data_IF_334408806333
#
_entry.id   IF_334408806333
#
_cell.length_a   1.000
_cell.length_b   1.000
_cell.length_c   1.000
_cell.angle_alpha   90.00
_cell.angle_beta   90.00
_cell.angle_gamma   90.00
#
_symmetry.space_group_name_H-M   'P 1'
#
loop_
_entity.id
_entity.type
_entity.pdbx_description
1 polymer ?
#
# COMPACT_ATOMS: atom_id res chain seq x y z
N UNK A 1 21.14 -5.08 -1.44
CA UNK A 1 22.30 -6.59 -1.11
C UNK A 1 21.44 -7.49 -0.39
N UNK A 2 20.97 -8.46 -0.94
CA UNK A 2 19.78 -8.98 -0.29
C UNK A 2 19.90 -10.58 0.56
N UNK A 3 19.36 -10.84 1.88
CA UNK A 3 20.07 -11.45 3.01
C UNK A 3 18.22 -11.84 3.59
N UNK A 4 18.36 -12.83 4.28
CA UNK A 4 17.24 -13.65 5.18
C UNK A 4 17.30 -12.77 6.33
N UNK A 5 16.38 -12.19 6.87
CA UNK A 5 15.53 -11.33 7.86
C UNK A 5 16.02 -12.24 9.43
N UNK A 6 16.77 -12.82 10.31
CA UNK A 6 16.00 -13.11 11.52
C UNK A 6 15.93 -12.03 12.90
N UNK A 7 16.05 -13.29 13.46
CA UNK A 7 15.38 -12.61 15.31
C UNK A 7 16.77 -11.82 16.08
N UNK A 8 17.78 -11.63 15.11
CA UNK A 8 18.27 -10.65 15.39
C UNK A 8 18.81 -8.74 15.17
N UNK A 9 17.73 -9.22 14.01
CA UNK A 9 17.18 -8.02 13.03
C UNK A 9 16.05 -6.71 13.42
N UNK A 10 16.17 -6.27 15.30
CA UNK A 10 15.58 -5.53 15.81
C UNK A 10 15.04 -4.39 14.98
N UNK A 11 14.63 -3.83 13.71
CA UNK A 11 14.40 -2.79 12.95
C UNK A 11 13.75 -2.15 13.06
N UNK A 12 14.41 -0.58 14.20
CA UNK A 12 12.89 0.35 14.00
C UNK A 12 13.84 1.09 11.96
N UNK A 13 12.07 0.88 11.45
CA UNK A 13 11.34 1.52 9.89
C UNK A 13 10.62 2.64 9.95
N UNK A 14 10.75 3.22 8.77
CA UNK A 14 9.98 4.56 9.06
C UNK A 14 9.33 5.09 7.42
N UNK A 15 8.08 5.06 7.15
CA UNK A 15 7.60 5.39 5.98
C UNK A 15 6.36 6.45 5.96
N UNK A 16 6.98 7.76 4.67
CA UNK A 16 5.73 8.70 4.56
C UNK A 16 4.94 7.91 3.56
N UNK A 17 3.81 8.21 3.41
CA UNK A 17 2.48 7.24 2.27
C UNK A 17 1.95 6.31 3.36
N UNK A 18 0.91 5.70 1.82
CA UNK A 18 0.62 4.44 2.20
C UNK A 18 0.74 3.19 2.23
N UNK A 19 0.07 2.33 2.87
CA UNK A 19 0.66 1.19 3.32
C UNK A 19 0.98 -0.09 2.04
N UNK A 20 0.53 0.27 1.00
CA UNK A 20 1.01 -0.33 -0.29
C UNK A 20 1.85 0.09 -0.79
N UNK A 21 3.11 0.73 -0.36
CA UNK A 21 4.30 0.70 -0.82
C UNK A 21 5.14 -0.08 0.01
N UNK A 22 6.27 -0.64 -0.57
CA UNK A 22 7.56 -2.06 -0.44
C UNK A 22 8.45 -1.14 0.17
N UNK A 23 8.68 0.00 0.09
CA UNK A 23 10.13 0.67 0.65
C UNK A 23 9.93 1.18 2.02
N UNK A 24 10.72 0.74 2.91
CA UNK A 24 10.85 1.82 4.32
C UNK A 24 12.27 2.11 4.29
N UNK A 25 12.59 2.91 5.20
CA UNK A 25 13.93 3.59 5.45
C UNK A 25 14.03 3.63 7.09
N UNK A 26 15.37 3.25 7.47
CA UNK A 26 16.01 3.21 8.52
C UNK A 26 16.16 4.54 9.53
N UNK A 27 16.27 5.28 8.65
CA UNK A 27 16.11 7.04 9.60
C UNK A 27 15.04 7.68 9.13
N UNK A 28 15.10 7.83 10.68
CA UNK A 28 13.88 8.73 11.10
C UNK A 28 13.26 9.99 10.31
N UNK A 29 12.19 10.04 9.44
CA UNK A 29 11.69 10.90 8.38
C UNK A 29 11.10 11.76 9.24
N UNK A 30 11.10 12.01 10.55
CA UNK A 30 10.31 13.10 11.29
C UNK A 30 8.80 12.46 11.14
N UNK A 31 7.72 13.49 12.04
CA UNK A 31 6.39 13.56 12.76
C UNK A 31 5.45 13.07 11.48
N UNK A 32 5.67 13.19 10.15
CA UNK A 32 4.52 13.07 9.11
C UNK A 32 4.91 11.94 7.96
N UNK A 33 5.90 10.48 9.46
CA UNK A 33 6.02 9.12 8.81
C UNK A 33 5.42 7.92 9.68
N UNK A 34 5.13 6.89 9.86
CA UNK A 34 4.48 5.69 10.25
C UNK A 34 5.88 5.17 10.62
N UNK A 35 5.49 5.08 11.93
CA UNK A 35 6.78 4.19 12.81
C UNK A 35 6.74 2.39 12.37
N UNK A 36 7.57 1.86 12.19
CA UNK A 36 7.30 0.28 12.29
C UNK A 36 8.62 -0.14 12.97
N UNK A 37 8.83 -2.04 14.07
CA UNK A 37 9.38 -2.79 14.31
C UNK A 37 9.04 -4.10 14.24
N UNK A 38 10.21 -4.66 13.66
CA UNK A 38 10.63 -6.03 12.98
C UNK A 38 9.61 -6.80 14.49
N UNK A 39 8.72 -7.57 14.07
CA UNK A 39 8.55 -8.58 15.41
C UNK A 39 9.31 -9.67 15.51
N UNK A 40 10.34 -9.86 16.15
CA UNK A 40 11.12 -10.25 15.88
C UNK A 40 10.85 -11.85 16.99
N UNK A 41 9.34 -12.02 17.76
CA UNK A 41 9.13 -12.87 18.08
C UNK A 41 7.77 -13.50 16.90
N UNK A 42 7.90 -13.14 15.96
CA UNK A 42 7.01 -13.80 14.57
C UNK A 42 7.60 -15.28 14.10
N UNK A 43 6.91 -16.35 13.95
CA UNK A 43 6.99 -17.19 13.80
C UNK A 43 7.95 -17.23 11.88
N UNK A 44 7.51 -16.26 11.25
CA UNK A 44 7.88 -16.13 9.67
C UNK A 44 9.18 -15.11 9.94
N UNK A 45 9.02 -14.70 10.76
CA UNK A 45 11.05 -13.92 11.15
C UNK A 45 11.97 -15.39 11.98
N UNK A 46 11.44 -15.84 12.83
CA UNK A 46 12.24 -16.95 13.25
C UNK A 46 12.79 -18.39 12.44
N UNK A 47 11.87 -18.89 11.27
CA UNK A 47 12.01 -19.51 10.61
C UNK A 47 12.55 -19.15 9.05
N UNK A 48 13.12 -17.51 9.07
CA UNK A 48 13.68 -17.20 7.86
C UNK A 48 12.97 -17.44 6.96
N UNK A 49 11.70 -17.12 6.87
CA UNK A 49 10.37 -17.43 5.59
C UNK A 49 10.51 -15.47 4.91
N UNK A 50 11.09 -14.81 5.57
CA UNK A 50 11.41 -13.29 4.73
C UNK A 50 12.88 -13.15 4.58
N UNK A 51 13.09 -12.39 3.51
CA UNK A 51 13.94 -11.49 3.64
C UNK A 51 14.42 -10.31 3.25
N UNK A 52 15.08 -9.67 3.60
CA UNK A 52 15.30 -8.05 3.32
C UNK A 52 16.76 -7.81 2.61
N UNK A 53 15.94 -6.62 1.14
CA UNK A 53 16.88 -6.45 0.84
C UNK A 53 17.28 -4.43 0.50
N UNK A 54 18.45 -4.13 0.39
CA UNK A 54 19.04 -2.67 0.45
C UNK A 54 18.49 -2.15 -0.34
N UNK A 55 17.99 -0.78 -0.63
CA UNK A 55 17.63 -0.17 -1.65
C UNK A 55 18.16 1.35 -1.20
N UNK A 56 18.79 1.79 -1.95
CA UNK A 56 19.57 3.00 -2.44
C UNK A 56 20.22 4.33 -0.80
N UNK A 57 20.88 2.98 -0.21
CA UNK A 57 21.46 3.07 0.88
C UNK A 57 21.11 2.97 2.64
N UNK A 58 19.95 3.91 2.27
CA UNK A 58 18.89 3.89 3.63
C UNK A 58 17.35 3.15 3.75
N UNK A 59 17.01 2.83 1.96
CA UNK A 59 15.87 2.15 2.15
C UNK A 59 16.14 0.58 2.12
N UNK A 60 15.08 0.06 2.60
CA UNK A 60 15.19 -1.44 3.10
C UNK A 60 13.23 -1.93 2.24
N UNK A 61 13.59 -3.13 1.22
CA UNK A 61 12.87 -3.82 0.99
C UNK A 61 12.57 -5.32 1.84
N UNK A 62 11.04 -5.56 1.98
CA UNK A 62 11.07 -7.38 2.60
C UNK A 62 10.49 -8.01 1.47
N UNK A 63 10.84 -8.77 1.31
CA UNK A 63 11.05 -9.97 0.10
C UNK A 63 10.49 -11.62 0.61
N UNK A 64 9.89 -12.12 -0.17
CA UNK A 64 9.05 -13.51 0.56
C UNK A 64 10.37 -14.40 0.28
N UNK A 65 10.12 -15.75 0.03
CA UNK A 65 11.13 -16.68 -0.29
C UNK A 65 11.25 -16.83 -1.96
N UNK A 66 10.30 -16.25 -2.63
CA UNK A 66 10.58 -16.29 -4.20
C UNK A 66 11.38 -14.83 -4.71
N UNK A 67 11.33 -14.01 -3.74
CA UNK A 67 11.81 -12.70 -4.11
C UNK A 67 10.86 -11.63 -4.35
N UNK A 68 9.57 -11.89 -4.47
CA UNK A 68 8.38 -11.03 -3.92
C UNK A 68 8.78 -10.21 -3.39
N UNK A 69 8.29 -8.44 -3.68
CA UNK A 69 7.97 -7.62 -2.21
C UNK A 69 6.92 -7.71 -2.19
N UNK A 70 7.05 -7.53 -0.60
CA UNK A 70 5.98 -7.38 0.62
C UNK A 70 5.42 -6.23 0.86
N UNK A 71 4.58 -5.56 0.55
CA UNK A 71 3.77 -4.37 1.06
C UNK A 71 3.93 -4.06 2.66
N UNK A 72 3.77 -3.07 3.14
CA UNK A 72 3.71 -2.57 4.71
C UNK A 72 2.51 -3.10 5.07
N UNK A 73 1.36 -3.45 4.25
CA UNK A 73 0.14 -3.86 4.55
C UNK A 73 0.39 -5.44 5.17
N UNK A 74 1.14 -5.80 3.56
CA UNK A 74 1.38 -7.48 3.66
C UNK A 74 1.92 -7.44 5.37
N UNK A 75 3.25 -7.13 5.36
CA UNK A 75 3.99 -7.04 6.66
C UNK A 75 3.53 -6.83 7.60
N UNK A 76 1.86 -6.25 7.81
CA UNK A 76 1.33 -5.57 8.99
C UNK A 76 0.80 -7.05 9.41
N UNK A 77 -0.07 -7.45 8.39
CA UNK A 77 -1.09 -8.96 7.81
C UNK A 77 -0.11 -10.01 8.28
N UNK A 78 0.62 -10.09 8.19
CA UNK A 78 1.43 -11.25 8.86
C UNK A 78 2.22 -11.36 9.66
N UNK A 79 2.14 -9.81 10.76
CA UNK A 79 2.65 -10.00 11.89
C UNK A 79 4.72 -9.87 11.86
N UNK A 80 4.74 -9.13 10.33
CA UNK A 80 6.62 -9.35 10.69
C UNK A 80 6.80 -7.58 10.76
N UNK A 81 6.08 -6.61 10.64
CA UNK A 81 6.12 -5.39 11.06
C UNK A 81 4.91 -5.58 12.13
N UNK A 82 5.18 -4.59 13.62
CA UNK A 82 4.31 -3.71 14.53
C UNK A 82 4.11 -2.27 14.31
N UNK A 83 3.25 -1.77 13.86
CA UNK A 83 3.23 -0.48 13.66
C UNK A 83 3.08 0.07 15.40
N UNK A 84 4.25 1.05 15.67
CA UNK A 84 4.61 1.93 16.78
C UNK A 84 4.40 2.84 17.06
N UNK A 85 4.26 3.87 15.99
CA UNK A 85 3.47 5.58 15.74
C UNK A 85 2.74 5.40 14.74
N UNK A 86 2.05 6.23 14.10
CA UNK A 86 1.11 6.68 13.67
C UNK A 86 1.60 7.99 12.90
N UNK A 87 1.97 8.54 11.42
CA UNK A 87 2.04 9.54 10.83
C UNK A 87 0.90 10.75 11.59
N UNK A 88 1.77 11.87 12.00
CA UNK A 88 1.50 12.99 12.66
C UNK A 88 1.22 13.72 11.33
N UNK A 89 -0.88 13.90 11.06
CA UNK A 89 -1.34 14.38 10.19
C UNK A 89 -0.32 15.45 9.82
N UNK A 90 0.26 15.43 8.56
CA UNK A 90 0.51 16.86 7.86
C UNK A 90 -0.83 17.76 7.89
N UNK A 91 -0.86 18.95 8.40
CA UNK A 91 -1.96 20.04 8.12
C UNK A 91 -2.46 19.77 6.89
N UNK A 92 -3.52 20.03 6.20
CA UNK A 92 -3.62 20.43 4.53
C UNK A 92 -2.85 21.39 4.00
N UNK A 93 -1.36 20.30 3.45
CA UNK A 93 -0.55 21.35 2.80
C UNK A 93 -1.48 22.31 2.00
N UNK A 94 0.01 22.96 1.16
CA UNK A 94 -0.63 23.70 -0.42
C UNK A 94 -1.36 22.49 -1.71
N UNK A 95 -2.04 22.55 -1.85
CA UNK A 95 -3.05 21.27 -3.05
C UNK A 95 -2.33 21.22 -3.94
N UNK A 96 -1.48 20.92 -4.26
CA UNK A 96 -0.63 20.90 -5.45
C UNK A 96 -2.04 20.91 -6.52
N UNK A 97 -1.49 21.58 -7.67
CA UNK A 97 -2.67 21.93 -8.71
C UNK A 97 -2.82 20.79 -9.41
N UNK A 98 -4.33 20.52 -8.81
CA UNK A 98 -5.09 18.94 -9.27
C UNK A 98 -4.88 19.35 -11.15
N UNK A 99 -4.11 18.32 -11.88
CA UNK A 99 -4.12 17.94 -13.03
C UNK A 99 -5.19 16.98 -13.64
N UNK A 100 -6.47 17.24 -13.72
CA UNK A 100 -7.92 16.44 -13.80
C UNK A 100 -7.68 14.96 -14.61
N UNK A 101 -7.88 14.14 -14.60
CA UNK A 101 -7.57 12.69 -15.05
C UNK A 101 -8.84 13.36 -16.56
N UNK A 102 -8.45 12.32 -18.00
CA UNK A 102 -9.40 12.30 -18.94
C UNK A 102 -9.91 11.09 -19.10
N UNK A 103 -11.25 10.70 -18.79
CA UNK A 103 -11.58 9.31 -18.63
C UNK A 103 -11.89 9.12 -20.15
N UNK A 104 -12.19 8.02 -20.34
CA UNK A 104 -12.81 8.14 -22.26
C UNK A 104 -13.65 6.94 -22.41
N UNK A 105 -14.68 7.14 -21.48
CA UNK A 105 -16.25 6.66 -21.18
C UNK A 105 -16.78 6.94 -20.59
N UNK A 106 -18.47 7.12 -20.49
CA UNK A 106 -19.26 7.30 -19.42
C UNK A 106 -19.10 6.68 -18.31
N UNK A 107 -18.71 5.29 -17.94
CA UNK A 107 -18.69 4.17 -16.68
C UNK A 107 -17.22 4.98 -15.84
N UNK A 108 -15.85 5.48 -17.13
CA UNK A 108 -15.14 6.10 -16.12
C UNK A 108 -15.18 7.48 -15.57
N UNK A 109 -16.17 8.28 -16.38
CA UNK A 109 -16.67 9.40 -15.84
C UNK A 109 -17.26 9.70 -14.48
N UNK A 110 -18.07 8.55 -14.66
CA UNK A 110 -19.06 8.15 -13.49
C UNK A 110 -18.34 7.61 -12.13
N UNK A 111 -17.03 7.24 -12.42
CA UNK A 111 -16.37 6.58 -11.20
C UNK A 111 -15.36 7.50 -10.76
N UNK A 112 -14.83 8.82 -11.63
CA UNK A 112 -14.21 9.81 -11.63
C UNK A 112 -15.31 10.79 -10.26
N UNK A 113 -16.30 10.87 -10.62
CA UNK A 113 -17.03 11.39 -9.92
C UNK A 113 -17.78 11.09 -9.07
N UNK A 114 -17.70 9.66 -8.47
CA UNK A 114 -17.92 8.76 -7.27
C UNK A 114 -16.58 9.55 -6.57
N UNK A 115 -15.23 9.30 -6.87
CA UNK A 115 -14.11 9.44 -6.12
C UNK A 115 -14.13 10.99 -5.68
N UNK A 116 -14.38 11.72 -6.31
CA UNK A 116 -14.62 13.41 -5.90
C UNK A 116 -15.75 13.92 -4.84
N UNK A 117 -16.59 12.81 -5.20
CA UNK A 117 -18.08 12.90 -4.23
C UNK A 117 -17.68 12.35 -2.64
N UNK A 118 -16.65 11.33 -2.82
CA UNK A 118 -15.85 11.05 -1.51
C UNK A 118 -14.93 12.09 -1.15
N UNK A 119 -14.81 13.14 -1.90
CA UNK A 119 -13.93 14.24 -1.38
C UNK A 119 -12.67 13.85 -1.69
N UNK A 120 -12.24 12.99 -2.45
CA UNK A 120 -10.61 12.84 -2.97
C UNK A 120 -10.39 13.42 -3.94
N UNK A 121 -9.01 13.96 -4.12
CA UNK A 121 -8.25 14.79 -5.06
C UNK A 121 -8.23 13.95 -6.36
N UNK A 122 -8.27 14.23 -7.42
CA UNK A 122 -7.94 13.56 -8.43
C UNK A 122 -6.54 14.10 -9.24
N UNK A 123 -5.81 13.44 -9.50
CA UNK A 123 -4.29 13.77 -10.11
C UNK A 123 -3.43 13.76 -8.44
N UNK A 124 -4.27 13.30 -7.26
CA UNK A 124 -3.37 13.47 -6.14
C UNK A 124 -4.01 12.26 -5.48
N UNK A 125 -5.22 11.51 -5.07
CA UNK A 125 -5.42 10.41 -4.27
C UNK A 125 -5.53 9.05 -5.22
N UNK A 126 -6.34 9.62 -6.63
CA UNK A 126 -5.75 9.14 -7.37
C UNK A 126 -6.39 9.97 -9.37
N UNK A 127 -6.70 8.66 -10.07
CA UNK A 127 -6.08 8.55 -11.30
C UNK A 127 -7.15 8.18 -12.64
N UNK A 128 -8.21 8.55 -12.91
CA UNK A 128 -8.28 7.19 -14.11
C UNK A 128 -8.30 7.40 -15.13
N UNK A 129 -8.69 6.52 -16.15
CA UNK A 129 -7.78 6.90 -17.40
C UNK A 129 -6.16 7.26 -17.70
N UNK A 130 -6.70 8.13 -18.82
CA UNK A 130 -4.98 9.06 -19.14
C UNK A 130 -5.03 10.22 -18.12
N UNK A 131 -3.75 10.39 -17.83
CA UNK A 131 -3.85 11.72 -16.98
C UNK A 131 -2.35 11.74 -16.45
N UNK A 132 -1.88 12.79 -15.94
CA UNK A 132 -1.12 13.23 -15.05
C UNK A 132 -1.31 12.71 -13.77
N UNK A 133 -0.53 12.01 -13.07
CA UNK A 133 -0.65 11.01 -11.84
C UNK A 133 0.55 11.64 -10.62
N UNK A 134 0.46 12.42 -9.82
CA UNK A 134 1.18 12.62 -8.69
C UNK A 134 2.01 11.18 -8.19
N UNK A 135 3.42 12.14 -7.38
CA UNK A 135 4.00 10.79 -7.05
C UNK A 135 3.12 9.01 -6.06
N UNK A 136 2.19 9.69 -5.74
CA UNK A 136 2.11 8.40 -5.01
C UNK A 136 0.12 8.24 -5.09
N UNK A 137 -0.51 7.25 -5.86
CA UNK A 137 -1.76 7.77 -6.00
C UNK A 137 -2.41 6.07 -6.51
N UNK A 138 -3.70 5.76 -6.23
CA UNK A 138 -4.66 4.66 -7.10
C UNK A 138 -4.81 4.97 -8.13
N UNK A 139 -4.52 4.05 -9.29
CA UNK A 139 -4.69 4.12 -10.56
C UNK A 139 -5.99 3.02 -11.02
N UNK A 140 -6.88 3.56 -11.73
CA UNK A 140 -7.74 2.98 -12.51
C UNK A 140 -7.55 3.10 -14.16
N UNK A 141 -7.37 1.72 -14.85
CA UNK A 141 -7.27 1.68 -16.23
C UNK A 141 -7.84 0.55 -16.62
N UNK A 142 -9.13 1.46 -17.80
CA UNK A 142 -9.82 0.32 -18.79
C UNK A 142 -8.90 -0.15 -19.81
N UNK A 143 -9.11 -1.53 -19.66
CA UNK A 143 -8.55 -1.70 -20.81
C UNK A 143 -9.66 -2.97 -21.68
N UNK A 144 -8.78 -3.26 -23.12
CA UNK A 144 -9.86 -4.16 -23.76
C UNK A 144 -10.39 -4.99 -23.21
N UNK A 145 -9.46 -5.90 -22.22
CA UNK A 145 -9.86 -7.29 -21.52
C UNK A 145 -10.61 -7.20 -20.19
N UNK A 146 -10.52 -6.27 -19.43
CA UNK A 146 -11.30 -5.66 -18.31
C UNK A 146 -10.77 -4.52 -17.75
N UNK A 147 -10.52 -4.60 -16.63
CA UNK A 147 -10.01 -3.43 -15.52
C UNK A 147 -9.19 -3.60 -14.94
N UNK A 148 -8.15 -2.38 -14.59
CA UNK A 148 -7.15 -3.13 -13.83
C UNK A 148 -7.01 -1.46 -12.51
N UNK A 149 -7.07 -2.05 -11.08
CA UNK A 149 -6.70 -0.83 -10.19
C UNK A 149 -5.17 -1.20 -9.79
N UNK A 150 -4.64 -0.19 -9.59
CA UNK A 150 -3.14 0.20 -9.63
C UNK A 150 -2.98 0.96 -8.71
N UNK A 151 -1.25 0.91 -8.11
CA UNK A 151 -1.04 1.65 -7.00
C UNK A 151 0.44 2.08 -7.82
N UNK A 152 0.54 3.66 -7.75
CA UNK A 152 1.83 3.96 -7.95
C UNK A 152 2.49 5.04 -6.73
N UNK A 153 4.15 4.89 -6.60
CA UNK A 153 4.32 5.48 -5.55
C UNK A 153 5.88 5.44 -6.25
N UNK A 154 6.73 7.16 -5.90
CA UNK A 154 7.63 7.06 -6.69
C UNK A 154 8.38 7.07 -7.68
N UNK A 155 7.36 6.94 -8.97
CA UNK A 155 7.51 6.83 -10.57
C UNK A 155 7.89 4.71 -10.34
N UNK A 156 7.41 4.32 -9.59
CA UNK A 156 7.19 2.26 -9.13
C UNK A 156 5.60 2.48 -9.56
N UNK A 157 5.09 1.67 -9.95
CA UNK A 157 4.17 1.12 -10.13
C UNK A 157 3.53 -0.46 -10.19
N UNK A 158 2.58 -0.97 -9.28
CA UNK A 158 1.92 -2.03 -8.91
C UNK A 158 0.23 -2.00 -9.47
N UNK A 159 0.63 -3.54 -9.75
CA UNK A 159 -1.03 -3.78 -9.88
C UNK A 159 -1.84 -4.40 -8.82
N UNK A 160 -2.87 -3.70 -7.91
CA UNK A 160 -3.63 -4.20 -7.12
C UNK A 160 -4.10 -5.02 -7.50
N UNK A 161 -4.90 -5.38 -8.44
CA UNK A 161 -6.23 -5.79 -8.49
C UNK A 161 -6.69 -5.65 -10.28
N UNK A 162 -7.05 -6.75 -10.84
CA UNK A 162 -7.56 -6.71 -11.80
C UNK A 162 -8.86 -7.57 -12.29
N UNK A 163 -9.73 -7.09 -13.22
CA UNK A 163 -11.44 -8.23 -12.71
C UNK A 163 -11.86 -7.45 -14.66
N UNK A 164 -12.39 -9.09 -15.12
CA UNK A 164 -13.45 -8.13 -16.32
C UNK A 164 -14.76 -7.50 -16.05
N UNK A 165 -14.99 -7.45 -14.22
CA UNK A 165 -16.20 -7.02 -14.49
C UNK A 165 -15.84 -5.63 -13.66
N UNK A 166 -16.43 -4.35 -14.26
CA UNK A 166 -16.08 -3.02 -13.89
C UNK A 166 -16.93 -2.92 -12.61
N UNK A 167 -17.64 -3.61 -11.90
CA UNK A 167 -18.30 -3.26 -10.91
C UNK A 167 -17.49 -3.73 -9.64
N UNK A 168 -16.62 -4.80 -9.78
CA UNK A 168 -15.86 -5.37 -8.83
C UNK A 168 -14.68 -4.46 -8.91
N UNK A 169 -13.86 -4.17 -10.35
CA UNK A 169 -12.92 -2.87 -9.86
C UNK A 169 -13.48 -1.89 -9.59
N UNK A 170 -14.13 -1.48 -9.95
CA UNK A 170 -14.80 0.12 -9.05
C UNK A 170 -15.29 -0.01 -7.47
N UNK A 171 -15.43 -0.84 -7.09
CA UNK A 171 -15.72 -1.31 -5.44
C UNK A 171 -13.93 -1.48 -5.17
N UNK A 172 -13.18 -1.96 -5.58
CA UNK A 172 -11.67 -2.07 -4.84
C UNK A 172 -11.24 -0.69 -5.43
N UNK A 173 -11.23 0.28 -6.30
CA UNK A 173 -10.62 0.92 -6.36
C UNK A 173 -10.93 2.38 -5.90
N UNK A 174 -12.20 2.50 -5.42
CA UNK A 174 -12.90 3.19 -4.40
C UNK A 174 -12.41 3.22 -3.25
N UNK A 175 -12.44 1.72 -2.64
CA UNK A 175 -11.68 1.02 -1.10
C UNK A 175 -10.45 1.82 -0.99
N UNK A 176 -9.09 1.21 -1.94
CA UNK A 176 -8.45 1.76 -2.02
C UNK A 176 -7.86 3.27 -1.68
N UNK A 177 -8.68 4.03 -2.48
CA UNK A 177 -8.21 5.21 -3.09
C UNK A 177 -9.10 6.33 -1.95
N UNK A 178 -10.35 5.58 -0.99
CA UNK A 178 -10.55 6.60 0.00
C UNK A 178 -9.40 6.08 1.51
N UNK A 179 -8.88 4.97 1.83
CA UNK A 179 -7.77 4.27 2.37
C UNK A 179 -6.85 5.43 1.85
N UNK A 180 -6.02 5.29 0.90
CA UNK A 180 -4.96 6.47 0.48
C UNK A 180 -5.64 7.65 1.00
N UNK A 181 -6.39 8.32 0.67
CA UNK A 181 -7.35 9.75 0.85
C UNK A 181 -6.87 9.82 2.58
N UNK A 182 -7.76 8.79 3.50
CA UNK A 182 -7.18 9.24 4.74
C UNK A 182 -6.42 9.20 5.51
N UNK A 183 -5.51 8.79 4.78
CA UNK A 183 -4.17 9.09 5.39
C UNK A 183 -3.55 10.48 5.64
N UNK A 184 -3.98 11.45 4.25
CA UNK A 184 -3.81 12.16 3.84
C UNK A 184 -5.23 13.34 4.49
N UNK A 185 -5.50 12.84 5.23
CA UNK A 185 -6.74 13.80 6.07
C UNK A 185 -8.05 13.98 4.87
N UNK A 186 -8.28 13.08 4.34
CA UNK A 186 -9.65 12.86 2.85
C UNK A 186 -10.52 12.01 3.02
N UNK A 187 -11.85 12.20 2.71
CA UNK A 187 -12.81 10.96 2.71
C UNK A 187 -13.19 10.45 3.72
N UNK A 188 -14.49 9.34 3.26
CA UNK A 188 -15.05 8.49 4.49
C UNK A 188 -14.03 8.35 5.38
N UNK A 189 -12.74 7.40 5.28
CA UNK A 189 -12.08 6.62 6.57
C UNK A 189 -10.96 7.56 7.03
N UNK A 190 -10.96 8.69 7.17
CA UNK A 190 -10.61 9.93 8.34
C UNK A 190 -10.30 9.31 9.37
N UNK A 191 -9.77 9.35 10.22
CA UNK A 191 -9.41 8.86 11.81
C UNK A 191 -9.45 7.51 12.12
N UNK A 192 -10.00 6.49 11.21
CA UNK A 192 -9.95 5.12 11.01
C UNK A 192 -8.98 4.74 10.86
N UNK A 193 -8.49 3.04 11.70
CA UNK A 193 -7.25 2.53 11.49
C UNK A 193 -7.64 1.48 10.42
N UNK A 194 -7.50 1.48 9.32
CA UNK A 194 -7.35 0.45 8.42
C UNK A 194 -6.90 -1.18 9.06
N UNK A 195 -7.79 -1.82 8.84
CA UNK A 195 -8.18 -3.13 9.38
C UNK A 195 -6.69 -4.28 8.56
N UNK A 196 -5.96 -5.17 8.63
CA UNK A 196 -5.19 -6.07 8.02
C UNK A 196 -5.71 -7.00 7.77
N UNK A 197 -6.79 -7.65 8.72
CA UNK A 197 -7.66 -8.94 8.58
C UNK A 197 -7.33 -9.73 9.50
N UNK A 198 -6.17 -10.02 10.14
CA UNK A 198 -5.70 -11.11 10.95
C UNK A 198 -5.25 -10.66 12.15
N UNK A 199 -6.40 -9.68 12.80
CA UNK A 199 -6.09 -8.86 14.45
C UNK A 199 -6.49 -10.70 15.32
N UNK A 200 -7.39 -11.01 14.82
CA UNK A 200 -8.10 -12.33 15.52
C UNK A 200 -7.15 -13.47 15.25
N UNK A 201 -6.15 -13.52 14.74
CA UNK A 201 -5.85 -14.97 13.75
C UNK A 201 -4.69 -15.83 14.93
N UNK A 202 -4.47 -16.90 15.33
CA UNK A 202 -3.57 -17.58 15.49
C UNK A 202 -2.21 -17.75 14.77
N UNK A 203 -1.01 -17.52 15.41
CA UNK A 203 0.67 -17.67 14.80
C UNK A 203 0.47 -18.93 13.70
N UNK A 204 -0.30 -19.87 14.32
CA UNK A 204 -0.20 -21.10 12.87
C UNK A 204 -1.50 -20.80 11.64
N UNK A 205 -1.93 -20.26 11.59
CA UNK A 205 -2.96 -19.41 10.94
C UNK A 205 -2.23 -17.97 9.96
N UNK A 206 -1.75 -17.58 10.80
CA UNK A 206 -0.85 -17.05 9.74
C UNK A 206 0.30 -16.68 9.35
N UNK A 207 0.94 -18.33 9.92
CA UNK A 207 2.05 -19.04 9.09
C UNK A 207 0.56 -19.71 7.96
N UNK A 208 0.12 -20.14 8.10
CA UNK A 208 -0.66 -21.17 6.89
C UNK A 208 -1.16 -20.19 5.93
N UNK A 209 -1.37 -19.02 6.16
CA UNK A 209 -1.97 -17.96 5.20
C UNK A 209 -0.78 -17.68 4.15
N UNK A 210 0.14 -17.33 4.63
CA UNK A 210 1.65 -17.20 4.25
C UNK A 210 1.82 -17.93 3.48
N UNK A 211 2.15 -19.43 3.61
CA UNK A 211 2.62 -20.66 2.96
C UNK A 211 1.92 -20.40 1.67
N UNK A 212 0.15 -20.58 1.93
CA UNK A 212 -0.84 -19.81 1.19
C UNK A 212 -0.26 -19.09 -0.52
N UNK A 213 0.00 -17.96 0.17
CA UNK A 213 0.61 -16.71 -0.24
C UNK A 213 1.93 -17.20 -1.35
N UNK A 214 2.47 -17.75 -0.71
CA UNK A 214 4.08 -18.58 -1.79
C UNK A 214 3.77 -19.25 -2.38
N UNK A 215 2.84 -20.18 -2.19
CA UNK A 215 2.15 -20.97 -3.40
C UNK A 215 1.45 -20.43 -4.59
N UNK A 216 0.69 -19.61 -4.43
CA UNK A 216 0.07 -18.76 -5.49
C UNK A 216 1.38 -18.17 -6.01
N UNK A 217 1.94 -17.27 -5.36
CA UNK A 217 2.94 -17.05 -6.72
C UNK A 217 2.57 -15.31 -7.22
N UNK A 218 1.71 -14.49 -6.09
CA UNK A 218 1.09 -13.43 -6.51
C UNK A 218 2.12 -12.16 -5.89
#
# INVERSE_FOLDING_TARGET
MTRTLTAHDDLELHRVGYERGDVLRRTPLGPVAHSYRVDTASPLVADGLVRVDEVDGDGVRFLDTNLVPLTVRDLRRFRILVKVADAVRSAPGAVPPSAESVPSSPDLVDLRDDALDNGLLDGVDFTVGSGPAGDECITFDGRPDGFVVGYRDGGSASTLFASRSFAQARAVFLDEACWLGAERGRGPYVGRDQAVGTEGWTSAQVVAAYERRLLEGV
#
